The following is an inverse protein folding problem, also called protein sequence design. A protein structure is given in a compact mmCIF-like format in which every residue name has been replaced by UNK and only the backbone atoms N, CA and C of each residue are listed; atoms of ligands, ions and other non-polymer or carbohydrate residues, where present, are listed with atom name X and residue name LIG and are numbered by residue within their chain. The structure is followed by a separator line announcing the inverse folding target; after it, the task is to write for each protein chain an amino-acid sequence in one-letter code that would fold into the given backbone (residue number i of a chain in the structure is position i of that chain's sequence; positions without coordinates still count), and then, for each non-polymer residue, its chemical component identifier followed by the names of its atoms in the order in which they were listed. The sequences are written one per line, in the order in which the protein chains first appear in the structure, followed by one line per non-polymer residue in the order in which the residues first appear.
data_IF_534162954018
#
_entry.id   IF_534162954018
#
_cell.length_a   1.000
_cell.length_b   1.000
_cell.length_c   1.000
_cell.angle_alpha   90.00
_cell.angle_beta   90.00
_cell.angle_gamma   90.00
#
_symmetry.space_group_name_H-M   'P 1'
#
loop_
_entity.id
_entity.type
_entity.pdbx_description
1 polymer ?
#
# COMPACT_ATOMS: atom_id res chain seq x y z
N UNK A 1 2.47 25.21 9.03
CA UNK A 1 3.37 25.52 8.34
C UNK A 1 2.94 25.36 6.63
N UNK A 2 2.95 24.10 6.15
CA UNK A 2 2.44 24.19 5.01
C UNK A 2 1.02 25.21 4.53
N UNK A 3 0.33 25.46 4.91
CA UNK A 3 -0.67 26.10 4.40
C UNK A 3 0.25 27.91 4.37
N UNK A 4 0.97 27.82 4.98
CA UNK A 4 1.94 29.44 5.16
C UNK A 4 2.95 29.51 3.65
N UNK A 5 3.24 28.08 3.96
CA UNK A 5 4.21 28.37 2.30
C UNK A 5 3.97 27.89 1.52
N UNK A 6 2.47 27.18 0.87
CA UNK A 6 1.73 27.24 -0.33
C UNK A 6 0.59 28.70 -0.61
N UNK A 7 0.23 29.35 0.43
CA UNK A 7 0.20 30.67 0.08
C UNK A 7 0.94 31.56 -0.14
N UNK A 8 2.26 31.55 -0.27
CA UNK A 8 3.63 32.15 -0.42
C UNK A 8 4.60 32.14 -1.25
N UNK A 9 4.14 31.19 -2.13
CA UNK A 9 4.94 30.71 -3.46
C UNK A 9 3.74 30.63 -4.71
N UNK A 10 3.88 30.86 -5.68
CA UNK A 10 2.77 30.91 -7.01
C UNK A 10 3.15 29.30 -7.61
N UNK A 11 4.07 28.31 -7.42
CA UNK A 11 4.15 27.14 -7.63
C UNK A 11 3.24 26.50 -7.01
N UNK A 12 2.59 25.44 -7.86
CA UNK A 12 1.56 23.99 -7.04
C UNK A 12 2.74 23.16 -5.76
N UNK A 13 1.93 22.86 -4.57
CA UNK A 13 2.69 22.18 -3.65
C UNK A 13 1.88 20.84 -3.40
N UNK A 14 3.13 19.70 -3.29
CA UNK A 14 2.26 18.73 -2.86
C UNK A 14 3.14 18.16 -1.72
N UNK A 15 2.13 17.68 -0.84
CA UNK A 15 2.46 17.40 0.58
C UNK A 15 2.27 15.48 0.67
N UNK A 16 3.19 15.31 1.63
CA UNK A 16 3.24 14.73 2.69
C UNK A 16 3.44 14.56 3.71
N UNK A 17 2.40 13.99 4.54
CA UNK A 17 2.26 14.63 6.48
C UNK A 17 2.02 15.79 6.61
N UNK A 18 2.26 16.45 5.89
CA UNK A 18 2.18 18.23 6.39
C UNK A 18 0.39 18.72 6.09
N UNK A 19 -0.52 17.86 6.18
CA UNK A 19 -1.75 18.06 5.97
C UNK A 19 -2.32 18.64 5.09
N UNK A 20 -3.95 18.92 5.15
CA UNK A 20 -4.46 19.20 3.64
C UNK A 20 -4.22 19.92 2.85
N UNK A 21 -2.93 21.28 3.38
CA UNK A 21 -3.25 22.62 3.15
C UNK A 21 -2.18 22.62 1.84
N UNK A 22 -1.29 21.84 1.22
CA UNK A 22 -0.93 21.91 0.15
C UNK A 22 -1.75 21.43 -1.08
N UNK A 23 -1.81 21.60 -2.14
CA UNK A 23 -2.15 21.72 -3.61
C UNK A 23 -2.86 20.32 -4.11
N UNK A 24 -1.51 19.11 -3.50
CA UNK A 24 -1.63 18.22 -3.89
C UNK A 24 -1.68 17.43 -3.09
N UNK A 25 -1.35 16.07 -3.27
CA UNK A 25 -1.47 15.11 -1.87
C UNK A 25 -0.06 13.98 -2.83
N UNK A 26 0.58 13.06 -2.13
CA UNK A 26 1.74 12.57 -2.21
C UNK A 26 1.72 11.26 -1.18
N UNK A 27 1.56 9.70 -1.63
CA UNK A 27 1.79 8.74 -0.52
C UNK A 27 2.72 7.65 -1.65
N UNK A 28 3.35 7.10 -0.83
CA UNK A 28 4.22 5.28 -1.18
C UNK A 28 3.01 5.02 -1.58
N UNK A 29 3.01 4.11 -2.73
CA UNK A 29 1.95 3.08 -3.30
C UNK A 29 2.05 1.69 -2.35
N UNK A 30 3.10 1.43 -1.65
CA UNK A 30 3.18 -0.06 -1.09
C UNK A 30 2.66 0.59 0.64
N UNK A 31 2.80 1.72 0.86
CA UNK A 31 2.58 2.14 2.13
C UNK A 31 0.74 2.25 2.51
N UNK A 32 0.42 2.93 1.11
CA UNK A 32 -1.41 3.04 0.97
C UNK A 32 -1.39 1.54 1.07
N UNK A 33 -1.11 0.39 0.20
CA UNK A 33 -1.79 -0.76 -0.18
C UNK A 33 -1.20 -1.18 1.19
N UNK A 34 -0.67 -1.34 2.39
CA UNK A 34 -0.51 -1.89 3.18
C UNK A 34 0.71 -3.22 2.91
N UNK A 35 1.76 -3.03 2.72
CA UNK A 35 2.64 -3.88 2.36
C UNK A 35 3.27 -4.43 2.98
N UNK A 36 3.65 -3.29 4.25
CA UNK A 36 4.82 -3.27 4.95
C UNK A 36 3.83 -3.16 6.46
N UNK A 37 4.36 -4.09 7.34
CA UNK A 37 3.56 -4.73 8.51
C UNK A 37 4.05 -3.66 9.45
N UNK A 38 5.29 -2.90 9.64
CA UNK A 38 5.63 -2.43 10.59
C UNK A 38 5.82 -1.09 10.66
N UNK A 39 5.72 -0.07 9.28
CA UNK A 39 5.68 1.30 9.01
C UNK A 39 4.12 1.19 9.13
N UNK A 40 3.69 2.21 10.14
CA UNK A 40 3.06 2.94 10.21
C UNK A 40 2.38 4.84 10.85
N UNK A 41 3.02 5.03 10.15
CA UNK A 41 3.45 6.61 10.67
C UNK A 41 1.95 7.27 10.28
N UNK A 42 1.41 8.31 11.62
CA UNK A 42 0.71 9.03 11.99
C UNK A 42 -0.55 9.34 10.52
N UNK A 43 0.32 10.16 9.53
CA UNK A 43 0.10 10.57 8.59
C UNK A 43 -0.85 9.43 6.91
N UNK A 44 -0.47 8.16 7.37
CA UNK A 44 -0.59 7.64 6.32
C UNK A 44 -2.34 6.92 6.68
N UNK A 45 -3.02 6.76 5.59
CA UNK A 45 -4.34 5.63 5.31
C UNK A 45 -3.73 4.73 4.94
N UNK A 46 -3.89 3.68 4.76
CA UNK A 46 -3.75 2.40 4.30
C UNK A 46 -5.35 2.39 3.49
N UNK A 47 -5.45 1.80 2.53
CA UNK A 47 -6.65 1.57 1.67
C UNK A 47 -6.89 0.11 1.63
N UNK A 48 -5.86 -0.54 1.86
CA UNK A 48 -5.44 -2.22 1.69
C UNK A 48 -4.65 -2.68 2.69
N UNK A 49 -4.86 -3.99 2.97
CA UNK A 49 -4.05 -4.68 4.40
C UNK A 49 -3.10 -6.11 3.06
N UNK A 50 -2.54 -5.48 2.46
CA UNK A 50 -1.93 -6.53 1.33
C UNK A 50 -0.65 -7.14 1.73
N UNK A 51 -0.35 -6.86 2.91
CA UNK A 51 0.35 -8.05 3.52
C UNK A 51 -0.07 -8.94 4.28
N UNK A 52 -1.26 -9.33 4.71
CA UNK A 52 -2.45 -10.22 5.30
C UNK A 52 -2.26 -11.02 4.32
N UNK A 53 -3.23 -10.34 3.08
CA UNK A 53 -3.80 -10.74 1.73
C UNK A 53 -2.60 -11.67 1.32
N UNK A 54 -1.64 -11.35 0.95
CA UNK A 54 -0.28 -11.83 0.00
C UNK A 54 0.32 -13.48 1.21
N UNK A 55 -0.04 -12.87 2.03
CA UNK A 55 0.42 -13.90 3.61
C UNK A 55 -0.18 -15.40 3.36
N UNK A 56 -1.81 -15.28 3.35
CA UNK A 56 -2.87 -15.89 3.20
C UNK A 56 -2.59 -16.42 1.91
N UNK A 57 -2.71 -16.24 0.47
CA UNK A 57 -2.63 -16.19 -0.96
C UNK A 57 -1.42 -16.96 -0.72
N UNK A 58 -0.34 -16.54 -0.48
CA UNK A 58 0.92 -17.55 -0.65
C UNK A 58 0.68 -19.10 0.64
N UNK A 59 0.13 -19.11 1.38
CA UNK A 59 0.13 -20.16 2.68
C UNK A 59 -0.92 -21.05 1.60
N UNK A 60 -1.99 -20.52 1.03
CA UNK A 60 -2.67 -21.48 0.28
C UNK A 60 -2.07 -22.26 -0.78
N UNK A 61 -1.19 -21.42 -1.62
CA UNK A 61 -0.38 -21.66 -2.40
C UNK A 61 0.14 -23.01 -2.04
N UNK A 62 1.47 -23.07 -0.65
CA UNK A 62 1.90 -23.86 -0.34
C UNK A 62 1.29 -25.00 0.08
N UNK A 63 -0.21 -24.87 0.70
CA UNK A 63 -1.03 -25.84 1.21
C UNK A 63 -1.31 -26.68 -0.38
N UNK A 64 -1.58 -26.30 -1.08
CA UNK A 64 -1.99 -26.86 -2.26
C UNK A 64 -1.10 -27.51 -2.78
N UNK A 65 0.21 -27.08 -3.06
CA UNK A 65 1.06 -28.09 -3.36
C UNK A 65 1.52 -28.90 -2.27
N UNK A 66 1.48 -28.84 -1.38
CA UNK A 66 1.85 -29.99 -0.13
C UNK A 66 0.27 -30.97 -0.46
N UNK A 67 -0.26 -30.55 -0.77
CA UNK A 67 -1.33 -31.41 -1.23
C UNK A 67 -2.16 -32.37 -2.24
N UNK A 68 -0.99 -32.15 -3.17
CA UNK A 68 -1.04 -32.35 -4.29
C UNK A 68 -2.07 -31.99 -5.05
N UNK A 69 -3.05 -30.72 -4.73
CA UNK A 69 -4.27 -30.16 -5.53
C UNK A 69 -3.65 -29.27 -6.58
N UNK A 70 -2.28 -28.45 -6.21
CA UNK A 70 -1.54 -27.81 -7.15
C UNK A 70 -0.65 -28.86 -7.78
N UNK A 71 -0.02 -28.67 -9.56
CA UNK A 71 -1.26 -28.43 -10.11
C UNK A 71 -2.38 -29.58 -10.60
N UNK A 72 -3.75 -28.85 -10.88
CA UNK A 72 -4.35 -30.14 -11.04
C UNK A 72 -4.56 -30.53 -12.86
N UNK A 73 -5.77 -31.25 -12.95
CA UNK A 73 -5.34 -31.71 -14.52
C UNK A 73 -5.07 -30.65 -15.36
N UNK A 74 -6.26 -29.70 -15.23
CA UNK A 74 -6.46 -28.46 -15.69
C UNK A 74 -5.58 -27.49 -16.17
N UNK A 75 -4.65 -27.22 -14.97
CA UNK A 75 -3.30 -26.83 -14.73
C UNK A 75 -1.63 -27.16 -15.83
N UNK A 76 -2.03 -28.58 -16.55
CA UNK A 76 -0.83 -29.08 -16.87
C UNK A 76 -1.23 -29.61 -18.19
N UNK A 77 -0.12 -30.10 -18.88
CA UNK A 77 -0.54 -30.41 -20.45
C UNK A 77 -0.49 -31.86 -20.25
#
# INVERSE_FOLDING_TARGET
LTKKVSESISIPTIGIGGGRHADGQVLVIHDLLGMTHEFNPRFLRRYMNLYDEMSEAISNYVKDVKTLDFPSEEEQY
#
